data_IF_091577291802
#
_entry.id   IF_091577291802
#
_cell.length_a   1.000
_cell.length_b   1.000
_cell.length_c   1.000
_cell.angle_alpha   90.00
_cell.angle_beta   90.00
_cell.angle_gamma   90.00
#
_symmetry.space_group_name_H-M   'P 1'
#
loop_
_entity.id
_entity.type
_entity.pdbx_description
1 polymer ?
#
# COMPACT_ATOMS: atom_id res chain seq x y z
N UNK A 1 17.47 -5.35 -2.00
CA UNK A 1 18.48 -4.03 -1.48
C UNK A 1 19.87 -4.43 -0.29
N UNK A 2 20.93 -4.03 -1.13
CA UNK A 2 22.09 -4.17 -0.51
C UNK A 2 22.63 -2.64 -0.11
N UNK A 3 23.33 -2.87 1.60
CA UNK A 3 23.43 -1.53 2.13
C UNK A 3 25.31 -0.83 1.26
N UNK A 4 25.28 0.07 1.24
CA UNK A 4 26.36 1.24 0.16
C UNK A 4 28.02 0.65 1.17
N UNK A 5 27.42 -0.23 2.52
CA UNK A 5 29.06 -0.13 3.41
C UNK A 5 29.05 -1.78 3.50
N UNK A 6 28.50 -2.46 2.61
CA UNK A 6 28.64 -3.94 2.45
C UNK A 6 29.65 -4.39 1.50
N UNK A 7 31.12 -4.38 2.40
CA UNK A 7 32.32 -5.04 1.79
C UNK A 7 31.93 -5.67 0.67
N UNK A 8 31.51 -6.92 0.89
CA UNK A 8 31.65 -8.36 0.16
C UNK A 8 30.50 -8.07 -0.52
N UNK A 9 29.48 -7.15 -0.81
CA UNK A 9 28.74 -7.09 -2.12
C UNK A 9 29.55 -6.44 -2.90
N UNK A 10 29.44 -6.93 -4.20
CA UNK A 10 30.09 -6.32 -5.12
C UNK A 10 29.58 -5.38 -6.60
N UNK A 11 28.16 -5.73 -6.58
CA UNK A 11 27.62 -4.99 -7.17
C UNK A 11 28.03 -3.24 -7.55
N UNK A 12 27.74 -2.94 -8.41
CA UNK A 12 27.88 -1.13 -8.66
C UNK A 12 26.68 -0.88 -8.39
N UNK A 13 25.35 -1.47 -8.49
CA UNK A 13 24.13 -0.82 -8.25
C UNK A 13 23.52 -1.92 -6.78
N UNK A 14 22.59 -0.75 -6.24
CA UNK A 14 21.73 -1.34 -4.61
C UNK A 14 20.81 -2.18 -5.45
N UNK A 15 20.56 -2.52 -6.25
CA UNK A 15 19.70 -3.81 -5.90
C UNK A 15 19.93 -4.92 -7.06
N UNK A 16 20.22 -6.10 -7.41
CA UNK A 16 21.00 -7.03 -8.07
C UNK A 16 20.12 -7.41 -9.49
N UNK A 17 20.98 -6.87 -10.64
CA UNK A 17 20.19 -6.54 -12.19
C UNK A 17 19.09 -8.08 -12.24
N UNK A 18 20.07 -9.28 -12.10
CA UNK A 18 18.76 -10.22 -12.12
C UNK A 18 18.12 -10.65 -11.25
N UNK A 19 17.75 -10.07 -10.49
CA UNK A 19 17.09 -10.22 -9.89
C UNK A 19 15.65 -9.43 -9.64
N UNK A 20 14.30 -10.05 -9.16
CA UNK A 20 12.93 -9.50 -9.45
C UNK A 20 13.18 -7.94 -9.09
N UNK A 21 13.94 -7.36 -8.29
CA UNK A 21 14.13 -6.10 -7.76
C UNK A 21 15.05 -5.18 -8.48
N UNK A 22 15.56 -5.60 -9.79
CA UNK A 22 16.46 -5.28 -10.90
C UNK A 22 15.82 -3.70 -11.43
N UNK A 23 14.71 -3.78 -11.83
CA UNK A 23 14.01 -3.13 -12.30
C UNK A 23 13.64 -1.74 -11.08
N UNK A 24 13.64 -1.80 -9.73
CA UNK A 24 14.12 -0.42 -8.74
C UNK A 24 15.14 -0.09 -9.02
N UNK A 25 16.58 0.01 -9.39
CA UNK A 25 17.45 1.19 -9.78
C UNK A 25 17.11 1.94 -10.80
N UNK A 26 16.94 1.45 -11.74
CA UNK A 26 15.92 2.54 -12.97
C UNK A 26 15.07 3.53 -12.29
N UNK A 27 13.78 3.12 -11.23
CA UNK A 27 13.16 3.70 -10.67
C UNK A 27 13.49 4.70 -9.65
N UNK A 28 14.54 4.05 -8.79
CA UNK A 28 15.07 5.03 -7.91
C UNK A 28 15.98 6.20 -8.36
N UNK A 29 16.75 5.56 -9.48
CA UNK A 29 18.16 6.22 -10.20
C UNK A 29 17.58 7.32 -10.96
N UNK A 30 16.12 6.94 -11.47
CA UNK A 30 15.42 8.66 -11.52
C UNK A 30 14.96 9.36 -10.97
N UNK A 31 14.37 8.63 -9.79
CA UNK A 31 13.96 9.45 -7.96
C UNK A 31 15.16 10.51 -7.48
N UNK A 32 16.36 9.93 -7.30
CA UNK A 32 17.49 10.64 -7.21
C UNK A 32 17.90 12.15 -8.09
N UNK A 33 17.47 11.75 -9.33
CA UNK A 33 17.90 12.64 -10.39
C UNK A 33 17.44 13.48 -10.53
N UNK A 34 15.85 13.46 -10.04
CA UNK A 34 14.83 14.76 -9.85
C UNK A 34 15.04 15.34 -8.77
N UNK A 35 15.67 14.73 -7.66
CA UNK A 35 15.66 15.49 -6.50
C UNK A 35 17.42 16.42 -6.67
N UNK A 36 17.85 15.71 -7.34
CA UNK A 36 19.45 16.36 -7.55
C UNK A 36 19.17 17.87 -8.89
N UNK A 37 17.95 17.55 -9.79
CA UNK A 37 17.43 18.92 -10.18
C UNK A 37 16.66 19.31 -10.00
N UNK A 38 16.13 19.45 -8.88
CA UNK A 38 15.38 20.12 -7.45
C UNK A 38 16.62 20.44 -6.64
N UNK A 39 17.62 20.64 -6.43
CA UNK A 39 18.48 21.46 -5.59
C UNK A 39 18.58 20.26 -4.46
N UNK A 40 18.18 19.00 -4.40
CA UNK A 40 17.78 18.43 -2.83
C UNK A 40 18.95 17.53 -3.57
N UNK A 41 19.72 17.32 -1.97
CA UNK A 41 20.88 16.24 -1.25
C UNK A 41 20.00 15.14 -1.13
N UNK A 42 20.30 13.49 -1.48
CA UNK A 42 19.33 12.81 -1.63
C UNK A 42 19.65 11.55 -1.70
N UNK A 43 19.91 10.39 -0.71
CA UNK A 43 20.44 9.10 -0.88
C UNK A 43 19.55 8.13 -0.50
N UNK A 44 19.97 6.92 -0.52
CA UNK A 44 19.08 5.67 -1.05
C UNK A 44 19.67 4.95 0.26
N UNK A 45 19.46 4.52 1.31
CA UNK A 45 19.79 3.57 2.51
C UNK A 45 19.27 2.33 2.72
N UNK A 46 19.72 1.38 3.71
CA UNK A 46 19.24 0.09 4.06
C UNK A 46 18.98 0.80 5.92
N UNK A 47 18.27 -0.26 6.07
CA UNK A 47 18.24 -0.74 7.88
C UNK A 47 19.50 -0.54 8.43
N UNK A 48 20.22 -1.67 7.71
CA UNK A 48 21.79 -2.22 7.63
C UNK A 48 22.37 -0.55 8.01
N UNK A 49 22.33 0.43 7.69
CA UNK A 49 23.22 1.69 7.50
C UNK A 49 22.87 2.80 8.43
N UNK A 50 21.39 2.32 9.25
CA UNK A 50 20.91 3.21 10.15
C UNK A 50 21.78 3.30 11.24
N UNK A 51 22.22 4.02 12.04
CA UNK A 51 22.94 4.25 13.52
C UNK A 51 22.58 4.90 14.40
N UNK A 52 21.19 6.31 14.22
CA UNK A 52 20.32 6.74 15.30
C UNK A 52 19.78 7.35 14.53
N UNK A 53 18.53 8.07 15.21
CA UNK A 53 17.30 8.42 14.38
C UNK A 53 17.93 9.85 13.44
N UNK A 54 17.55 9.61 12.19
CA UNK A 54 17.85 10.50 10.80
C UNK A 54 19.36 10.55 10.46
N UNK A 55 20.48 9.72 11.30
CA UNK A 55 21.47 9.31 11.20
C UNK A 55 22.15 8.02 10.27
N UNK A 56 22.90 8.34 8.70
CA UNK A 56 23.21 6.69 8.43
C UNK A 56 24.58 6.49 8.35
N UNK A 57 25.78 5.80 8.66
CA UNK A 57 26.70 5.13 8.39
C UNK A 57 26.81 5.25 6.84
N UNK A 58 26.05 5.12 5.38
CA UNK A 58 26.56 5.21 4.42
C UNK A 58 24.99 5.16 3.54
N UNK A 59 25.09 5.68 2.14
CA UNK A 59 23.80 5.25 1.09
C UNK A 59 24.67 5.50 -0.34
N UNK A 60 23.64 4.90 -0.77
CA UNK A 60 23.75 4.75 -2.19
C UNK A 60 23.08 6.24 -3.00
N UNK A 61 23.96 6.60 -3.69
CA UNK A 61 23.37 8.14 -4.40
C UNK A 61 23.85 7.59 -6.09
N UNK A 62 22.92 8.70 -6.91
CA UNK A 62 22.91 8.55 -8.10
C UNK A 62 22.92 9.67 -8.71
N UNK A 63 23.83 9.72 -9.78
CA UNK A 63 24.51 10.68 -10.80
C UNK A 63 25.14 10.20 -12.31
N UNK A 64 23.97 9.80 -13.30
CA UNK A 64 23.92 9.09 -14.13
C UNK A 64 24.76 7.72 -14.04
N UNK A 65 25.15 7.14 -12.65
CA UNK A 65 25.60 5.66 -12.52
C UNK A 65 25.28 5.94 -10.88
N UNK A 66 25.20 4.93 -10.54
CA UNK A 66 25.08 4.68 -9.06
C UNK A 66 26.21 4.46 -8.24
N UNK A 67 26.29 5.18 -7.39
CA UNK A 67 27.84 5.27 -6.14
C UNK A 67 27.72 5.50 -4.37
N UNK A 68 28.38 4.35 -4.07
CA UNK A 68 28.54 4.79 -2.33
C UNK A 68 29.01 5.82 -2.12
N UNK A 69 28.40 6.07 -1.05
CA UNK A 69 28.46 7.20 -0.36
C UNK A 69 28.94 6.43 0.97
N UNK A 70 30.02 6.41 1.39
CA UNK A 70 30.47 5.41 2.69
C UNK A 70 31.32 6.08 3.97
N UNK A 71 30.55 7.69 3.49
CA UNK A 71 30.32 8.43 4.64
C UNK A 71 29.33 9.01 5.45
N UNK A 72 29.14 8.80 7.32
CA UNK A 72 28.06 9.59 7.76
C UNK A 72 27.48 10.31 6.84
N UNK A 73 25.92 10.07 6.98
CA UNK A 73 25.00 11.47 6.51
C UNK A 73 23.45 11.35 7.31
N UNK A 74 23.60 12.90 7.64
CA UNK A 74 22.16 13.68 7.91
C UNK A 74 21.47 13.43 7.54
N UNK A 75 19.44 13.12 7.68
CA UNK A 75 18.94 13.49 6.84
C UNK A 75 17.58 14.26 7.31
N UNK A 76 17.43 15.29 7.03
CA UNK A 76 16.47 16.12 7.19
C UNK A 76 14.83 15.85 6.76
N UNK A 77 14.77 14.73 5.64
CA UNK A 77 13.55 13.76 5.49
C UNK A 77 14.04 12.38 5.15
N UNK A 78 12.93 11.63 5.70
CA UNK A 78 13.10 10.56 5.57
C UNK A 78 11.84 9.32 4.77
N UNK A 79 12.10 9.41 3.88
CA UNK A 79 11.10 8.46 2.77
C UNK A 79 11.14 7.20 3.29
N UNK A 80 10.45 6.80 4.18
CA UNK A 80 10.16 5.15 4.56
C UNK A 80 9.31 4.02 3.57
N UNK A 81 10.28 3.54 2.96
CA UNK A 81 9.64 2.73 1.65
C UNK A 81 9.76 1.18 2.89
N UNK A 82 10.04 1.31 4.26
CA UNK A 82 11.03 -0.28 4.55
C UNK A 82 9.47 -0.84 5.27
N UNK A 83 9.38 -2.22 4.75
CA UNK A 83 8.89 -2.98 4.91
C UNK A 83 9.24 -4.24 6.37
N UNK A 84 8.81 -3.52 7.64
CA UNK A 84 9.44 -4.75 8.95
C UNK A 84 9.30 -5.57 8.60
N UNK A 85 9.70 -6.69 8.18
CA UNK A 85 9.08 -8.32 8.25
C UNK A 85 9.79 -9.31 9.04
N UNK A 86 10.81 -8.60 9.96
CA UNK A 86 11.70 -9.75 10.98
C UNK A 86 11.66 -8.80 12.33
N UNK A 87 11.53 -9.33 13.36
CA UNK A 87 12.05 -8.99 15.01
C UNK A 87 12.94 -7.45 14.51
N UNK A 88 14.13 -7.88 14.23
CA UNK A 88 15.38 -6.79 14.23
C UNK A 88 14.91 -6.13 13.12
N UNK A 89 14.03 -6.03 12.23
CA UNK A 89 13.76 -5.00 11.12
C UNK A 89 12.71 -4.08 11.75
N UNK A 90 11.89 -4.62 12.82
CA UNK A 90 10.56 -4.00 13.34
C UNK A 90 11.11 -3.10 14.99
N UNK A 91 11.88 -3.94 15.24
CA UNK A 91 12.62 -2.82 16.43
C UNK A 91 13.52 -1.91 15.72
N UNK A 92 14.27 -1.97 14.85
CA UNK A 92 15.16 -0.91 13.60
C UNK A 92 13.91 0.12 13.85
N UNK A 93 13.14 -0.21 12.86
CA UNK A 93 12.26 0.75 12.35
C UNK A 93 11.48 1.33 13.11
N UNK A 94 11.08 1.38 14.97
CA UNK A 94 10.30 1.31 15.72
C UNK A 94 11.69 2.91 16.04
N UNK A 95 12.87 2.38 16.19
CA UNK A 95 14.01 3.61 16.22
C UNK A 95 14.11 4.63 14.79
N UNK A 96 14.08 4.13 14.23
CA UNK A 96 13.53 5.30 12.87
C UNK A 96 12.29 6.35 13.12
N UNK A 97 11.12 5.48 13.62
CA UNK A 97 9.92 6.91 14.25
C UNK A 97 10.44 7.64 15.06
N UNK A 98 11.36 7.20 16.08
CA UNK A 98 11.56 7.86 16.90
C UNK A 98 13.08 9.29 16.63
N UNK A 99 12.89 9.79 15.47
CA UNK A 99 13.22 10.75 14.80
C UNK A 99 12.50 11.60 15.06
N UNK A 100 12.88 12.93 15.52
CA UNK A 100 12.03 14.29 15.23
C UNK A 100 10.87 14.10 14.54
N UNK A 101 9.59 14.05 14.56
CA UNK A 101 8.35 13.94 13.80
C UNK A 101 8.24 14.90 12.47
N UNK A 102 8.88 16.04 12.34
CA UNK A 102 9.15 16.92 11.24
C UNK A 102 10.44 16.18 10.11
N UNK A 103 10.80 15.03 10.34
CA UNK A 103 11.93 14.44 9.30
C UNK A 103 10.29 13.37 8.94
N UNK A 104 9.91 12.29 9.44
CA UNK A 104 9.53 11.36 8.58
C UNK A 104 8.26 11.72 7.89
N UNK A 105 7.93 10.63 7.04
CA UNK A 105 6.71 10.44 5.96
C UNK A 105 7.00 8.76 6.31
N UNK A 106 5.95 8.23 6.44
CA UNK A 106 4.85 8.77 7.27
C UNK A 106 5.06 8.65 8.94
N UNK A 107 4.14 9.35 9.00
CA UNK A 107 3.99 9.32 11.16
C UNK A 107 3.28 8.01 11.45
N UNK A 108 4.24 7.19 12.72
CA UNK A 108 3.90 6.16 13.11
C UNK A 108 1.78 6.12 13.24
N UNK A 109 1.06 6.75 13.73
CA UNK A 109 0.03 6.79 13.45
C UNK A 109 -0.48 6.44 11.93
N UNK A 110 -0.64 7.35 11.36
CA UNK A 110 -0.50 7.14 9.12
C UNK A 110 -0.17 5.87 9.19
N UNK A 111 0.94 5.38 9.47
CA UNK A 111 1.65 3.65 9.31
C UNK A 111 0.74 2.84 9.77
N UNK A 112 0.13 2.84 11.23
CA UNK A 112 -0.52 2.05 12.18
C UNK A 112 -2.30 1.96 11.33
N UNK A 113 -2.21 2.84 10.81
CA UNK A 113 -4.01 3.02 10.22
C UNK A 113 -3.98 2.55 9.00
N UNK A 114 -2.81 2.47 8.24
CA UNK A 114 -2.96 2.00 6.75
C UNK A 114 -2.27 1.00 6.80
N UNK A 115 -1.87 0.23 7.92
CA UNK A 115 -1.58 -1.31 7.59
C UNK A 115 -2.21 -2.51 8.30
N UNK A 116 -3.41 -1.75 9.11
CA UNK A 116 -3.98 -3.00 10.01
C UNK A 116 -5.51 -2.38 9.03
N UNK A 117 -6.46 -2.95 8.75
CA UNK A 117 -7.78 -3.33 7.69
C UNK A 117 -9.01 -2.91 8.65
N UNK A 118 -8.63 -3.54 9.45
CA UNK A 118 -9.80 -3.19 10.91
C UNK A 118 -9.73 -1.93 11.80
N UNK A 119 -8.11 -1.11 11.88
CA UNK A 119 -8.14 -0.22 12.06
C UNK A 119 -8.86 1.10 10.99
N UNK A 120 -8.57 0.47 9.57
CA UNK A 120 -9.14 1.44 8.88
C UNK A 120 -10.34 1.43 8.48
N UNK A 121 -11.06 -0.08 8.96
CA UNK A 121 -12.81 0.08 9.04
C UNK A 121 -12.80 1.19 10.28
N UNK A 122 -12.96 0.84 11.19
CA UNK A 122 -12.84 1.54 12.44
C UNK A 122 -12.84 2.73 12.90
N UNK A 123 -11.79 3.56 11.55
CA UNK A 123 -11.89 4.82 11.80
C UNK A 123 -12.80 5.62 10.16
N UNK A 124 -13.34 4.76 9.75
CA UNK A 124 -14.34 5.38 8.61
C UNK A 124 -15.89 4.23 8.80
N UNK A 125 -16.41 4.35 9.46
CA UNK A 125 -16.62 2.58 9.81
C UNK A 125 -17.78 2.91 8.23
N UNK A 126 -18.41 4.25 8.61
CA UNK A 126 -19.91 4.70 7.16
C UNK A 126 -19.21 5.04 5.68
N UNK A 127 -17.82 4.17 5.68
CA UNK A 127 -17.37 4.87 3.93
C UNK A 127 -16.35 3.67 3.93
N UNK A 128 -16.12 3.03 4.57
CA UNK A 128 -15.24 1.68 4.63
C UNK A 128 -16.51 0.22 4.43
N UNK A 129 -15.51 -0.60 3.78
CA UNK A 129 -15.92 -1.57 3.39
C UNK A 129 -16.37 -2.46 5.17
N UNK A 130 -17.70 -3.29 5.12
CA UNK A 130 -17.49 -3.55 6.91
C UNK A 130 -16.42 -5.29 7.03
N UNK A 131 -15.88 -4.53 8.14
CA UNK A 131 -15.20 -5.26 8.53
C UNK A 131 -15.12 -6.16 9.86
N UNK A 132 -14.95 -7.21 10.36
CA UNK A 132 -14.55 -7.46 11.37
C UNK A 132 -13.73 -8.66 11.63
N UNK A 133 -13.20 -8.25 13.03
CA UNK A 133 -11.87 -9.65 13.36
C UNK A 133 -12.35 -10.99 13.56
N UNK A 134 -11.59 -11.46 12.91
CA UNK A 134 -11.51 -12.80 13.41
C UNK A 134 -10.22 -13.99 14.44
N UNK A 135 -10.90 -14.15 15.45
CA UNK A 135 -10.12 -13.79 16.61
C UNK A 135 -9.18 -15.30 16.49
N UNK A 136 -9.81 -16.40 16.05
CA UNK A 136 -8.69 -17.41 15.36
C UNK A 136 -9.01 -18.22 14.01
N UNK A 137 -8.78 -18.99 13.66
CA UNK A 137 -9.12 -19.80 12.55
C UNK A 137 -9.79 -21.33 12.84
N UNK A 138 -10.08 -21.05 13.57
CA UNK A 138 -11.62 -21.79 14.12
C UNK A 138 -12.61 -21.70 13.30
N UNK A 139 -13.68 -23.07 13.23
CA UNK A 139 -14.53 -22.95 12.33
C UNK A 139 -15.35 -21.94 13.54
N UNK A 140 -15.82 -22.09 14.78
CA UNK A 140 -16.57 -21.33 16.00
C UNK A 140 -16.30 -19.57 15.64
N UNK A 141 -14.91 -19.63 15.80
CA UNK A 141 -14.72 -18.11 15.63
C UNK A 141 -14.99 -17.25 14.15
N UNK A 142 -14.80 -18.10 13.13
CA UNK A 142 -15.42 -17.43 11.87
C UNK A 142 -16.89 -17.61 11.95
N UNK A 143 -17.84 -18.44 12.34
CA UNK A 143 -18.92 -18.20 12.26
C UNK A 143 -19.46 -17.50 13.42
N UNK A 144 -19.29 -16.84 14.16
CA UNK A 144 -18.96 -16.02 15.61
C UNK A 144 -18.87 -14.60 14.32
N UNK A 145 -17.34 -14.46 13.67
CA UNK A 145 -17.14 -12.98 13.34
C UNK A 145 -18.54 -12.96 11.85
N UNK A 146 -19.13 -14.64 11.13
CA UNK A 146 -19.71 -14.08 9.94
C UNK A 146 -21.59 -13.05 10.67
N UNK A 147 -21.75 -13.99 12.10
CA UNK A 147 -22.89 -13.01 12.59
C UNK A 147 -22.44 -12.30 12.24
N UNK A 148 -21.63 -11.63 13.87
CA UNK A 148 -21.16 -9.97 13.58
C UNK A 148 -21.23 -9.37 12.45
N UNK A 149 -20.66 -9.92 11.29
CA UNK A 149 -20.78 -8.93 10.57
C UNK A 149 -21.68 -8.66 9.23
N UNK A 150 -22.65 -9.96 9.84
CA UNK A 150 -24.14 -9.59 8.83
C UNK A 150 -25.02 -8.82 9.62
N UNK A 151 -24.86 -8.85 11.27
CA UNK A 151 -25.58 -8.05 11.99
C UNK A 151 -25.44 -6.81 10.85
N UNK A 152 -23.90 -5.68 11.12
CA UNK A 152 -23.34 -4.95 10.64
C UNK A 152 -23.70 -4.17 9.46
N UNK A 153 -23.33 -5.38 8.37
CA UNK A 153 -24.15 -5.29 6.98
C UNK A 153 -25.62 -4.68 7.10
N UNK A 154 -26.32 -5.65 7.41
CA UNK A 154 -28.18 -5.40 7.84
C UNK A 154 -28.22 -4.10 7.85
N UNK A 155 -27.49 -3.41 9.01
CA UNK A 155 -27.47 -2.24 9.86
C UNK A 155 -27.24 -0.86 9.06
N UNK A 156 -26.02 -1.02 8.85
CA UNK A 156 -25.00 0.12 8.13
C UNK A 156 -25.32 0.00 6.51
N UNK A 157 -25.37 -0.70 5.62
CA UNK A 157 -25.04 -0.62 4.34
C UNK A 157 -26.03 -1.62 3.09
N UNK A 158 -26.10 -0.87 2.29
CA UNK A 158 -27.66 -1.72 1.17
C UNK A 158 -27.11 -3.29 1.10
N UNK A 159 -27.96 -3.63 1.35
CA UNK A 159 -27.64 -5.29 1.26
C UNK A 159 -27.73 -5.41 -0.05
N UNK A 160 -28.31 -5.27 -0.85
CA UNK A 160 -28.01 -5.54 -2.51
C UNK A 160 -26.58 -5.41 -3.06
N UNK A 161 -25.87 -4.75 -2.42
CA UNK A 161 -24.18 -4.45 -2.44
C UNK A 161 -23.49 -5.77 -2.36
N UNK A 162 -24.09 -6.94 -1.63
CA UNK A 162 -23.01 -7.45 -1.03
C UNK A 162 -23.73 -9.18 -1.86
N UNK A 163 -23.23 -10.11 -1.73
CA UNK A 163 -22.97 -11.12 -2.29
C UNK A 163 -23.77 -12.39 -1.07
N UNK A 164 -23.83 -14.02 -0.80
CA UNK A 164 -23.46 -14.68 -0.18
C UNK A 164 -22.86 -15.32 0.38
N UNK A 165 -21.49 -14.44 -0.51
CA UNK A 165 -19.79 -15.13 0.28
C UNK A 165 -19.26 -13.91 0.70
N UNK A 166 -18.24 -14.26 1.51
CA UNK A 166 -17.12 -13.50 2.32
C UNK A 166 -15.49 -13.56 1.76
N UNK A 167 -15.01 -12.80 2.30
CA UNK A 167 -13.55 -12.52 1.78
C UNK A 167 -12.58 -12.64 3.47
N UNK A 168 -12.31 -13.73 3.98
CA UNK A 168 -11.04 -13.92 4.56
C UNK A 168 -10.05 -13.51 4.31
N UNK A 169 -9.46 -12.10 4.79
CA UNK A 169 -7.95 -11.60 4.44
C UNK A 169 -6.90 -11.14 5.63
N UNK A 170 -5.30 -11.48 5.48
CA UNK A 170 -4.77 -11.33 6.28
C UNK A 170 -5.42 -9.59 6.80
N UNK A 171 -4.96 -9.27 8.15
CA UNK A 171 -5.20 -8.08 8.72
C UNK A 171 -4.40 -7.02 8.24
N UNK A 172 -3.32 -7.62 8.42
CA UNK A 172 -1.51 -6.91 8.21
C UNK A 172 -1.44 -7.00 6.77
N UNK A 173 -0.83 -6.33 5.95
CA UNK A 173 -0.03 -6.73 4.42
C UNK A 173 -0.55 -6.03 3.50
N UNK A 174 0.28 -6.45 2.49
CA UNK A 174 -0.46 -5.66 0.87
C UNK A 174 -0.18 -6.80 0.18
N UNK A 175 -0.32 -6.69 -1.29
CA UNK A 175 -0.20 -6.92 -2.56
C UNK A 175 -1.24 -8.48 -2.73
N UNK A 176 -2.07 -8.82 -2.11
CA UNK A 176 -3.29 -9.89 -2.64
C UNK A 176 -2.94 -10.99 -2.00
N UNK A 177 -1.72 -11.17 -1.24
CA UNK A 177 -1.87 -12.53 -0.15
C UNK A 177 -2.69 -12.98 0.57
N UNK A 178 -3.02 -14.32 1.33
CA UNK A 178 -3.83 -14.77 1.83
C UNK A 178 -5.05 -13.60 1.97
N UNK A 179 -5.58 -14.02 0.59
CA UNK A 179 -7.04 -13.75 0.42
C UNK A 179 -7.85 -14.87 0.19
N UNK A 180 -8.86 -15.58 0.43
CA UNK A 180 -9.78 -16.09 0.31
C UNK A 180 -10.82 -15.59 0.20
N UNK A 181 -11.80 -16.64 -1.52
CA UNK A 181 -13.66 -16.35 -1.14
C UNK A 181 -14.05 -17.63 -0.08
N UNK A 182 -14.38 -16.92 0.55
CA UNK A 182 -15.40 -18.18 1.09
C UNK A 182 -16.56 -17.95 1.27
N UNK A 183 -17.35 -19.15 1.13
CA UNK A 183 -18.78 -19.81 1.54
C UNK A 183 -18.98 -20.48 2.20
N UNK A 184 -19.65 -20.17 3.40
CA UNK A 184 -19.80 -20.65 4.61
C UNK A 184 -20.22 -22.66 4.47
N UNK A 185 -21.29 -22.74 3.94
CA UNK A 185 -21.61 -23.93 3.45
C UNK A 185 -20.62 -24.73 2.98
N UNK A 186 -19.84 -24.07 1.44
CA UNK A 186 -19.09 -24.98 0.46
C UNK A 186 -17.74 -25.60 0.80
N UNK A 187 -17.25 -24.30 1.29
CA UNK A 187 -15.93 -24.50 1.36
C UNK A 187 -14.68 -24.08 3.11
N UNK A 188 -15.89 -23.93 3.89
CA UNK A 188 -15.26 -23.53 4.91
C UNK A 188 -13.81 -24.14 5.73
N UNK A 189 -14.61 -25.30 6.10
CA UNK A 189 -13.09 -26.81 6.03
C UNK A 189 -11.87 -26.52 5.31
N UNK A 190 -11.96 -26.68 3.95
CA UNK A 190 -11.23 -26.28 2.72
C UNK A 190 -10.10 -25.31 3.36
N UNK A 191 -10.65 -23.57 3.72
CA UNK A 191 -10.04 -23.17 3.38
C UNK A 191 -8.67 -23.07 4.69
N UNK A 192 -9.81 -23.23 6.27
CA UNK A 192 -9.47 -23.48 7.56
C UNK A 192 -8.12 -24.53 7.38
N UNK A 193 -8.05 -25.58 6.42
CA UNK A 193 -6.72 -26.54 6.18
C UNK A 193 -5.87 -26.50 6.21
N UNK A 194 -6.18 -25.00 4.36
CA UNK A 194 -5.39 -24.43 3.74
C UNK A 194 -4.26 -23.16 4.64
N UNK A 195 -4.98 -22.67 5.38
CA UNK A 195 -4.63 -21.74 6.63
C UNK A 195 -3.60 -22.52 7.39
N UNK A 196 -4.16 -23.25 8.17
CA UNK A 196 -3.70 -23.72 9.19
C UNK A 196 -2.24 -24.84 8.90
N UNK A 197 -2.15 -25.01 7.20
CA UNK A 197 -1.04 -25.93 6.67
C UNK A 197 0.06 -24.87 6.35
N UNK A 198 -0.45 -23.39 6.10
CA UNK A 198 0.46 -21.92 5.89
C UNK A 198 1.12 -21.53 7.18
N UNK A 199 -0.11 -21.63 8.45
CA UNK A 199 0.12 -21.42 9.34
C UNK A 199 1.80 -21.99 10.08
N UNK A 200 1.62 -22.71 9.84
CA UNK A 200 2.59 -24.06 10.49
C UNK A 200 3.85 -23.57 9.50
N UNK A 201 4.09 -22.60 8.76
CA UNK A 201 5.38 -22.12 8.32
C UNK A 201 5.77 -20.28 8.23
N UNK A 202 4.51 -20.05 8.87
CA UNK A 202 4.60 -18.54 9.05
C UNK A 202 4.26 -18.06 10.41
N UNK A 203 4.41 -17.47 11.25
CA UNK A 203 4.13 -17.21 12.55
C UNK A 203 3.17 -16.18 12.56
N UNK A 204 2.30 -16.38 13.25
CA UNK A 204 0.99 -15.12 13.52
C UNK A 204 0.32 -14.61 12.74
N UNK A 205 -0.62 -15.19 11.53
CA UNK A 205 -1.21 -14.65 10.90
C UNK A 205 -2.80 -14.15 11.49
N UNK A 206 -2.73 -13.01 11.66
CA UNK A 206 -4.40 -12.46 12.15
C UNK A 206 -5.46 -12.44 10.64
N UNK A 207 -6.50 -12.27 11.04
CA UNK A 207 -7.04 -12.02 10.03
C UNK A 207 -8.43 -11.52 10.57
N UNK A 208 -9.21 -10.85 9.24
CA UNK A 208 -10.28 -10.15 9.46
C UNK A 208 -11.38 -10.50 8.24
N UNK A 209 -12.54 -10.37 8.60
CA UNK A 209 -13.76 -10.87 7.16
C UNK A 209 -14.45 -9.70 6.76
N UNK A 210 -14.59 -9.64 5.42
CA UNK A 210 -15.47 -9.00 5.00
C UNK A 210 -16.46 -9.52 4.11
N UNK A 211 -17.39 -8.56 3.67
CA UNK A 211 -18.11 -9.47 2.37
C UNK A 211 -17.84 -9.43 1.45
N UNK A 212 -18.28 -10.42 0.47
CA UNK A 212 -18.01 -9.79 -0.90
C UNK A 212 -18.92 -9.16 -2.01
N UNK A 213 -18.22 -7.87 -2.17
CA UNK A 213 -19.00 -7.26 -2.54
C UNK A 213 -19.36 -7.36 -3.97
N UNK A 214 -20.22 -7.02 -4.66
CA UNK A 214 -20.34 -7.14 -5.67
C UNK A 214 -20.45 -5.75 -6.87
N UNK A 215 -19.11 -5.86 -7.36
CA UNK A 215 -18.95 -5.11 -8.19
C UNK A 215 -18.05 -5.39 -9.35
N UNK A 216 -19.36 -5.99 -10.65
CA UNK A 216 -18.98 -6.35 -11.72
C UNK A 216 -19.11 -5.26 -12.58
N UNK A 217 -19.47 -4.24 -12.64
CA UNK A 217 -19.69 -3.06 -13.12
C UNK A 217 -18.68 -2.12 -13.34
N UNK A 218 -17.61 -1.94 -12.35
CA UNK A 218 -16.51 -1.28 -12.34
C UNK A 218 -17.32 0.08 -12.08
N UNK A 219 -15.99 1.39 -12.33
CA UNK A 219 -16.28 2.86 -12.29
C UNK A 219 -16.53 2.98 -14.02
N UNK A 220 -18.04 4.44 -13.86
CA UNK A 220 -17.90 4.98 -14.94
C UNK A 220 -16.86 5.44 -16.09
N UNK A 221 -15.51 5.95 -14.98
CA UNK A 221 -15.09 6.69 -15.69
C UNK A 221 -13.90 5.96 -16.48
N UNK A 222 -14.26 4.20 -16.15
CA UNK A 222 -12.77 3.58 -16.84
C UNK A 222 -13.49 2.52 -18.33
N UNK A 223 -12.57 2.58 -19.25
CA UNK A 223 -13.07 2.34 -20.29
C UNK A 223 -13.24 0.94 -20.56
N UNK A 224 -12.69 0.37 -19.55
CA UNK A 224 -12.83 -1.00 -19.58
C UNK A 224 -14.14 -1.44 -18.78
N UNK A 225 -15.08 -2.74 -19.07
CA UNK A 225 -15.71 -3.32 -17.80
C UNK A 225 -14.84 -4.06 -17.01
N UNK A 226 -16.10 -4.59 -15.94
CA UNK A 226 -15.04 -5.64 -15.11
C UNK A 226 -14.98 -5.36 -13.68
N UNK A 227 -14.69 -6.28 -12.82
CA UNK A 227 -14.37 -5.83 -11.36
C UNK A 227 -13.17 -5.13 -11.42
N UNK A 228 -12.91 -4.06 -10.80
CA UNK A 228 -12.33 -2.83 -10.87
C UNK A 228 -12.28 -2.10 -9.33
N UNK A 229 -10.92 -1.64 -8.45
CA UNK A 229 -10.71 -1.00 -7.67
C UNK A 229 -9.87 0.13 -8.40
N UNK A 230 -10.12 1.55 -7.42
CA UNK A 230 -9.57 2.94 -7.65
C UNK A 230 -8.17 3.02 -6.83
N UNK A 231 -7.06 3.33 -6.93
CA UNK A 231 -6.41 3.88 -6.08
C UNK A 231 -6.35 4.80 -6.69
N UNK A 232 -5.67 5.78 -4.95
CA UNK A 232 -5.33 6.87 -5.21
C UNK A 232 -4.17 7.31 -4.04
N UNK A 233 -3.52 7.87 -4.97
CA UNK A 233 -1.90 8.34 -4.14
C UNK A 233 -2.14 9.12 -3.65
N UNK A 234 -1.87 9.90 -2.36
CA UNK A 234 -2.24 10.99 -1.90
C UNK A 234 -0.87 11.50 -1.26
N UNK A 235 -0.14 12.78 -1.38
CA UNK A 235 1.05 13.53 -0.40
C UNK A 235 0.44 14.47 0.02
N UNK A 236 0.70 14.73 1.57
CA UNK A 236 0.26 15.91 2.40
C UNK A 236 -1.26 16.28 2.19
N UNK A 237 -2.37 15.22 1.94
CA UNK A 237 -3.46 15.63 1.81
C UNK A 237 -3.78 15.72 0.28
N UNK A 238 -2.88 16.40 -0.74
CA UNK A 238 -2.96 16.44 -1.97
C UNK A 238 -3.30 14.87 -2.62
N UNK A 239 -3.86 14.61 -3.94
CA UNK A 239 -3.77 13.36 -4.69
C UNK A 239 -3.06 13.54 -5.85
N UNK A 240 -1.50 13.40 -5.66
CA UNK A 240 -0.54 13.01 -6.64
C UNK A 240 -1.16 12.41 -7.89
N UNK A 241 -1.69 11.18 -7.94
CA UNK A 241 -2.03 9.97 -8.64
C UNK A 241 -2.85 8.92 -8.37
N UNK A 242 -3.90 9.24 -9.60
CA UNK A 242 -4.74 8.60 -9.48
C UNK A 242 -5.35 7.16 -10.78
N UNK A 243 -5.36 5.47 -10.34
CA UNK A 243 -5.34 5.15 -11.19
C UNK A 243 -6.14 4.41 -11.17
N UNK A 244 -6.98 3.33 -11.66
CA UNK A 244 -7.81 2.11 -11.51
C UNK A 244 -7.34 0.92 -12.12
N UNK A 245 -7.82 -0.47 -11.12
CA UNK A 245 -6.93 -1.64 -11.98
C UNK A 245 -8.10 -2.67 -11.58
N UNK A 246 -8.33 -3.09 -13.00
CA UNK A 246 -8.64 -4.73 -13.27
C UNK A 246 -8.57 -5.70 -13.26
N UNK A 247 -9.06 -6.65 -12.39
CA UNK A 247 -9.11 -7.84 -12.06
C UNK A 247 -8.65 -8.55 -13.10
N UNK A 248 -7.91 -9.91 -13.34
CA UNK A 248 -7.79 -10.86 -14.09
C UNK A 248 -8.96 -11.15 -14.79
N UNK A 249 -9.41 -12.02 -16.05
CA UNK A 249 -10.94 -12.59 -16.28
C UNK A 249 -10.99 -13.86 -14.93
N UNK A 250 -11.61 -14.47 -14.33
CA UNK A 250 -12.51 -15.36 -13.17
C UNK A 250 -11.67 -15.02 -12.01
N UNK A 251 -11.03 -13.34 -11.94
CA UNK A 251 -10.42 -13.29 -10.55
C UNK A 251 -11.46 -11.71 -9.77
N UNK A 252 -11.22 -11.77 -8.57
CA UNK A 252 -11.45 -10.76 -7.75
C UNK A 252 -10.38 -9.65 -7.65
N UNK A 253 -9.62 -10.21 -7.33
CA UNK A 253 -8.53 -9.49 -6.96
C UNK A 253 -7.86 -8.53 -7.59
N UNK A 254 -8.27 -7.33 -7.73
CA UNK A 254 -7.67 -6.42 -9.23
C UNK A 254 -6.04 -6.27 -8.59
N UNK A 255 -5.24 -6.62 -7.75
CA UNK A 255 -3.53 -6.44 -8.06
C UNK A 255 -2.80 -6.51 -8.96
N UNK A 256 -2.18 -5.60 -9.23
CA UNK A 256 -1.18 -5.62 -10.37
C UNK A 256 -0.45 -7.58 -10.30
N UNK A 257 0.15 -7.29 -8.83
CA UNK A 257 0.70 -8.70 -8.74
C UNK A 257 0.29 -9.97 -8.76
N UNK A 258 -1.46 -10.39 -8.71
CA UNK A 258 -2.41 -11.36 -9.88
C UNK A 258 -2.57 -11.17 -10.98
N UNK A 259 -1.73 -10.34 -11.76
CA UNK A 259 -2.17 -10.37 -13.09
C UNK A 259 -3.34 -9.19 -13.66
N UNK A 260 -3.82 -8.20 -12.55
CA UNK A 260 -4.79 -7.13 -12.96
C UNK A 260 -3.93 -6.38 -14.03
N UNK A 261 -4.79 -5.33 -14.75
CA UNK A 261 -4.53 -4.37 -15.67
C UNK A 261 -4.62 -3.30 -14.75
N UNK A 262 -3.87 -2.34 -15.00
CA UNK A 262 -3.49 -0.44 -14.65
C UNK A 262 -4.15 0.09 -15.84
N UNK A 263 -5.26 1.04 -15.28
CA UNK A 263 -5.08 2.17 -15.73
C UNK A 263 -5.45 3.67 -15.19
N UNK A 264 -4.86 4.47 -16.38
CA UNK A 264 -4.34 5.54 -15.46
C UNK A 264 -5.61 6.47 -15.41
N UNK A 265 -6.09 7.37 -14.46
CA UNK A 265 -7.34 8.59 -14.60
C UNK A 265 -6.92 10.02 -13.91
N UNK A 266 -7.09 10.62 -15.25
CA UNK A 266 -7.48 12.24 -14.92
C UNK A 266 -7.84 12.31 -13.34
N UNK A 267 -7.52 13.33 -12.37
CA UNK A 267 -8.15 13.61 -10.92
C UNK A 267 -9.68 14.56 -11.69
N UNK A 268 -9.66 14.89 -12.81
CA UNK A 268 -10.72 15.78 -13.16
C UNK A 268 -11.83 14.80 -13.34
N UNK A 269 -11.82 13.32 -13.92
CA UNK A 269 -12.95 12.58 -14.42
C UNK A 269 -12.95 11.96 -12.75
N UNK A 270 -12.42 11.92 -11.77
CA UNK A 270 -13.11 11.27 -10.53
C UNK A 270 -14.60 12.06 -9.88
N UNK A 271 -15.74 11.42 -10.41
CA UNK A 271 -17.13 11.60 -9.46
C UNK A 271 -17.11 12.82 -8.17
N UNK A 272 -17.65 13.02 -8.00
CA UNK A 272 -17.96 14.32 -7.09
C UNK A 272 -18.11 13.78 -5.50
N UNK A 273 -18.38 12.39 -5.99
CA UNK A 273 -18.68 11.69 -4.68
C UNK A 273 -17.45 10.61 -4.44
N UNK A 274 -16.28 10.62 -5.15
CA UNK A 274 -15.13 9.98 -4.55
C UNK A 274 -14.37 11.13 -4.31
N UNK A 275 -14.73 12.09 -5.18
CA UNK A 275 -13.31 13.43 -4.59
C UNK A 275 -14.29 13.62 -2.77
N UNK A 276 -15.19 13.86 -2.26
CA UNK A 276 -15.50 14.00 -1.88
C UNK A 276 -15.47 13.51 -0.46
N UNK A 277 -15.36 11.67 -0.76
CA UNK A 277 -14.76 10.94 0.30
C UNK A 277 -13.42 11.00 0.21
N UNK A 278 -12.47 11.37 -0.41
CA UNK A 278 -11.04 11.15 -0.25
C UNK A 278 -10.90 12.82 0.40
N UNK A 279 -11.22 13.75 0.30
CA UNK A 279 -11.27 14.76 1.11
C UNK A 279 -11.82 14.72 2.56
N UNK A 280 -12.70 13.91 2.77
CA UNK A 280 -13.16 13.43 4.11
C UNK A 280 -12.02 12.19 5.00
N UNK A 281 -11.58 11.77 4.61
CA UNK A 281 -10.87 10.68 4.69
C UNK A 281 -9.10 11.38 4.64
N UNK A 282 -8.61 12.25 4.06
CA UNK A 282 -7.74 13.11 4.12
C UNK A 282 -7.57 14.25 5.02
N UNK A 283 -8.79 15.31 5.18
CA UNK A 283 -8.77 16.44 6.12
C UNK A 283 -8.20 15.48 7.67
N UNK A 284 -8.36 14.29 7.98
CA UNK A 284 -7.76 13.88 9.07
C UNK A 284 -6.47 14.77 9.86
N UNK A 285 -5.98 14.59 11.07
CA UNK A 285 -5.06 15.41 11.18
C UNK A 285 -3.57 14.46 11.01
N UNK A 286 -3.60 13.34 11.12
CA UNK A 286 -3.11 12.41 11.24
C UNK A 286 -2.26 12.02 9.44
N UNK A 287 -3.14 12.42 8.41
CA UNK A 287 -2.63 12.64 7.42
C UNK A 287 -1.96 13.89 7.15
N UNK A 288 -2.27 14.56 7.47
CA UNK A 288 -1.53 16.35 7.33
C UNK A 288 0.18 16.18 6.46
N UNK A 289 0.90 15.21 6.55
CA UNK A 289 2.42 14.68 6.55
C UNK A 289 2.16 13.28 6.24
N UNK A 290 1.72 12.84 5.28
CA UNK A 290 1.56 11.50 5.05
C UNK A 290 1.64 11.50 3.30
N UNK A 291 2.67 10.14 2.86
CA UNK A 291 2.53 9.54 1.68
C UNK A 291 1.95 8.40 1.99
N UNK A 292 0.64 7.76 1.49
CA UNK A 292 0.02 7.04 1.07
C UNK A 292 -1.19 6.87 -0.22
N UNK A 293 -1.65 5.62 -0.26
CA UNK A 293 -2.35 4.96 -1.17
C UNK A 293 -4.19 4.77 -0.53
N UNK A 294 -5.62 5.17 -1.03
CA UNK A 294 -6.71 4.48 -0.57
C UNK A 294 -6.96 3.67 -1.88
N UNK A 295 -7.51 2.59 -1.45
CA UNK A 295 -8.48 1.70 -2.47
C UNK A 295 -9.51 1.98 -2.19
N UNK A 296 -10.20 2.16 -3.48
CA UNK A 296 -12.01 1.96 -3.65
C UNK A 296 -12.22 1.36 -4.45
N UNK A 297 -13.53 0.50 -4.07
CA UNK A 297 -14.33 -0.21 -4.98
C UNK A 297 -15.82 0.54 -5.12
N UNK A 298 -16.37 -0.20 -6.10
CA UNK A 298 -17.98 0.85 -6.33
C UNK A 298 -18.64 -0.87 -6.31
N UNK A 299 -19.79 -0.81 -5.89
CA UNK A 299 -20.54 -1.60 -5.68
C UNK A 299 -21.81 -1.57 -7.09
N UNK A 300 -21.91 -2.34 -8.05
CA UNK A 300 -22.86 -2.72 -9.08
C UNK A 300 -23.83 -1.46 -8.82
N UNK A 301 -24.46 -1.33 -7.43
CA UNK A 301 -25.44 -0.21 -7.47
C UNK A 301 -24.66 0.74 -7.33
N UNK A 302 -23.56 1.51 -7.24
CA UNK A 302 -22.99 2.30 -7.72
C UNK A 302 -22.21 3.51 -6.33
N UNK A 303 -22.60 2.09 -5.06
CA UNK A 303 -22.18 2.51 -3.65
C UNK A 303 -20.68 2.60 -3.61
N UNK A 304 -20.11 3.22 -2.92
CA UNK A 304 -18.29 3.49 -2.83
C UNK A 304 -17.73 3.39 -1.85
N UNK A 305 -17.12 2.56 -1.44
CA UNK A 305 -16.67 2.03 0.02
C UNK A 305 -14.98 1.88 -0.31
N UNK A 306 -14.59 2.66 0.93
CA UNK A 306 -12.72 2.48 0.75
C UNK A 306 -12.23 0.94 1.66
N UNK A 307 -11.41 -0.01 0.58
CA UNK A 307 -10.91 -1.27 0.94
C UNK A 307 -10.17 -1.23 1.64
N UNK A 308 -9.38 -0.65 1.58
CA UNK A 308 -7.63 -0.43 2.40
C UNK A 308 -7.48 0.66 1.98
N UNK A 309 -6.60 0.97 3.01
CA UNK A 309 -5.18 2.19 2.90
C UNK A 309 -3.77 1.26 3.22
N UNK A 310 -2.68 2.06 2.59
CA UNK A 310 -1.70 1.86 1.81
C UNK A 310 -0.47 2.86 2.39
N UNK A 311 0.08 2.58 3.75
CA UNK A 311 1.04 3.35 3.97
C UNK A 311 2.37 3.70 3.15
N UNK A 312 2.53 2.58 2.14
CA UNK A 312 3.92 2.90 1.58
C UNK A 312 3.54 2.76 -0.31
N UNK A 313 3.12 3.38 -0.77
CA UNK A 313 2.63 3.20 -2.00
C UNK A 313 3.98 2.71 -3.03
N UNK A 314 4.12 1.73 -3.66
CA UNK A 314 4.94 1.79 -4.48
C UNK A 314 5.55 2.24 -5.69
N UNK A 315 6.69 2.41 -5.71
CA UNK A 315 7.10 3.28 -7.27
C UNK A 315 7.87 2.10 -7.97
N UNK A 316 7.28 2.26 -8.68
CA UNK A 316 7.54 1.06 -9.84
C UNK A 316 6.98 1.33 -11.14
N UNK A 317 7.68 0.98 -12.49
CA UNK A 317 6.47 1.05 -13.56
C UNK A 317 6.94 -0.48 -14.32
N UNK A 318 6.11 -0.85 -14.88
CA UNK A 318 6.34 -2.34 -15.98
C UNK A 318 7.08 -1.45 -17.24
N UNK A 319 8.81 -2.50 -17.31
CA UNK A 319 9.60 -1.89 -18.12
C UNK A 319 8.90 -2.14 -19.85
N UNK A 320 7.79 -2.88 -19.92
CA UNK A 320 7.00 -2.97 -20.78
C UNK A 320 5.82 -1.79 -21.78
N UNK A 321 5.86 -1.19 -20.34
CA UNK A 321 4.53 -0.19 -20.63
C UNK A 321 4.90 1.34 -20.64
N UNK A 322 4.95 2.00 -21.65
CA UNK A 322 5.39 3.19 -21.82
C UNK A 322 4.66 4.30 -21.09
N UNK A 323 3.24 4.17 -20.51
CA UNK A 323 1.77 4.99 -20.04
C UNK A 323 2.52 4.70 -18.71
N UNK A 324 2.98 3.58 -18.40
CA UNK A 324 3.27 3.39 -16.80
C UNK A 324 4.54 3.75 -16.64
N UNK A 325 5.75 4.06 -17.58
CA UNK A 325 6.47 4.45 -17.12
C UNK A 325 6.34 6.12 -16.67
N UNK A 326 5.84 6.60 -17.80
CA UNK A 326 5.54 8.05 -17.94
C UNK A 326 4.71 8.87 -16.61
N UNK A 327 3.71 8.04 -16.55
CA UNK A 327 2.63 8.16 -15.06
C UNK A 327 3.51 8.29 -14.06
N UNK A 328 4.38 6.95 -13.89
CA UNK A 328 5.19 6.72 -12.70
C UNK A 328 6.43 7.90 -12.55
N UNK A 329 6.58 8.38 -13.13
CA UNK A 329 7.68 9.53 -13.79
C UNK A 329 6.88 10.90 -12.86
N UNK A 330 5.91 10.84 -13.94
CA UNK A 330 4.91 12.20 -13.74
C UNK A 330 4.73 12.05 -12.01
N UNK A 331 4.56 10.65 -11.18
CA UNK A 331 4.79 10.80 -9.92
C UNK A 331 5.83 11.11 -8.55
N UNK A 332 6.76 10.76 -9.68
CA UNK A 332 7.94 11.30 -9.11
C UNK A 332 8.31 12.66 -9.04
N UNK A 333 8.31 12.94 -9.98
CA UNK A 333 8.83 14.88 -10.00
C UNK A 333 7.47 15.59 -8.95
N UNK A 334 5.96 14.99 -9.23
CA UNK A 334 5.49 15.63 -7.88
C UNK A 334 5.77 15.08 -6.84
N UNK A 335 6.04 13.99 -6.13
CA UNK A 335 6.79 13.90 -4.73
C UNK A 335 7.98 14.85 -4.94
N UNK A 336 8.59 14.86 -5.33
CA UNK A 336 10.28 15.46 -5.29
C UNK A 336 9.74 17.04 -5.25
N UNK A 337 8.93 17.55 -5.91
CA UNK A 337 8.38 18.94 -5.66
C UNK A 337 7.97 19.12 -4.39
N UNK A 338 6.91 18.04 -4.22
CA UNK A 338 6.81 18.30 -2.73
C UNK A 338 8.14 18.60 -1.33
N UNK A 339 8.70 17.30 -1.79
CA UNK A 339 9.90 17.54 -0.49
C UNK A 339 10.68 18.69 -0.94
N UNK A 340 11.08 19.46 -1.99
CA UNK A 340 11.78 20.56 -1.86
C UNK A 340 10.85 21.58 -1.16
N UNK A 341 9.42 21.81 -1.17
CA UNK A 341 8.70 22.46 0.02
C UNK A 341 8.78 22.26 1.12
N UNK A 342 9.29 20.97 1.73
CA UNK A 342 9.21 20.98 3.01
C UNK A 342 10.87 20.98 3.61
N UNK A 343 11.69 20.75 2.84
CA UNK A 343 13.24 21.16 2.86
C UNK A 343 13.54 22.78 2.84
N UNK A 344 13.20 23.37 3.72
CA UNK A 344 13.30 24.94 3.82
C UNK A 344 14.56 24.86 4.65
#
# INVERSE_FOLDING_TARGET
>A
MNSASDTAYTAKVPFLSESNQGPYNKVYGYFLSQCQKKGLKAGFATVKDFLKPGLFQSCWTFNKTWKRFKKPVSATILFDKFLPTTSYRKRKRALILTSKKESLLNNEKTVELCTDKLATFNAFPKSSLPTVEVKDISKKALLAAKKELDVLKKQQFAPSDFGQEYVLKNRYGWGGSSIFRLNFRENLEEIIQTIKKKAKKTANLFFVLQPFLLFKKGFSFAKQKGRMDLRVVVLNQKILQCYARTAKKGDFRCNLSKGGLIFYVKKDHLSKGIQKLIQRITKRPLFRRGFFSLDFVQSNDQNLYLLEANASPGLYWDPNSSEDEASTKKLIRSLVAEFKKMVK
#
